data_IF_489560925677
#
_entry.id   IF_489560925677
#
_cell.length_a   1.000
_cell.length_b   1.000
_cell.length_c   1.000
_cell.angle_alpha   90.00
_cell.angle_beta   90.00
_cell.angle_gamma   90.00
#
_symmetry.space_group_name_H-M   'P 1'
#
loop_
_entity.id
_entity.type
_entity.pdbx_description
1 polymer ?
#
# COMPACT_ATOMS: atom_id res chain seq x y z
N UNK A 1 -0.87 10.13 14.96
CA UNK A 1 -1.11 8.21 15.19
C UNK A 1 -0.52 7.44 16.16
N UNK A 2 -1.26 6.75 16.69
CA UNK A 2 -0.81 5.67 17.54
C UNK A 2 0.14 5.18 16.99
N UNK A 3 1.18 4.46 18.11
CA UNK A 3 1.90 3.44 17.50
C UNK A 3 2.66 2.59 18.23
N UNK A 4 2.78 1.20 18.03
CA UNK A 4 3.50 0.43 19.12
C UNK A 4 4.65 0.60 19.12
N UNK A 5 5.58 1.45 18.05
CA UNK A 5 7.34 1.55 17.47
C UNK A 5 7.56 2.48 19.26
N UNK A 6 8.97 1.32 19.54
CA UNK A 6 10.14 2.05 20.46
C UNK A 6 11.63 2.82 19.54
N UNK A 7 11.54 3.59 20.69
CA UNK A 7 12.61 5.00 20.20
C UNK A 7 12.43 5.39 18.34
N UNK A 8 11.34 6.53 18.48
CA UNK A 8 11.04 6.37 16.92
C UNK A 8 11.62 7.75 16.89
N UNK A 9 11.99 8.65 16.20
CA UNK A 9 13.05 10.16 16.22
C UNK A 9 12.03 10.84 15.05
N UNK A 10 12.31 12.30 15.11
CA UNK A 10 11.83 13.05 14.84
C UNK A 10 12.83 13.01 13.35
N UNK A 11 12.05 13.19 12.28
CA UNK A 11 12.47 13.26 11.00
C UNK A 11 12.66 11.74 10.52
N UNK A 12 12.21 10.45 10.99
CA UNK A 12 11.96 9.71 10.70
C UNK A 12 11.05 9.26 9.76
N UNK A 13 10.92 8.11 8.60
CA UNK A 13 10.24 7.91 7.58
C UNK A 13 9.22 6.74 7.95
N UNK A 14 7.65 6.46 8.08
CA UNK A 14 7.14 5.80 8.56
C UNK A 14 6.00 5.70 7.21
N UNK A 15 5.88 4.68 6.76
CA UNK A 15 4.72 4.19 5.71
C UNK A 15 3.12 4.62 6.64
N UNK A 16 2.29 4.91 6.40
CA UNK A 16 0.89 5.29 6.80
C UNK A 16 -0.21 4.54 5.66
N UNK A 17 -0.57 3.46 5.79
CA UNK A 17 -1.19 2.96 4.57
C UNK A 17 -0.35 2.94 3.28
N UNK A 18 1.16 2.52 3.48
CA UNK A 18 1.89 2.79 2.51
C UNK A 18 2.45 4.46 1.77
N UNK A 19 1.47 5.27 2.40
CA UNK A 19 1.81 6.66 2.68
C UNK A 19 3.09 6.82 3.22
N UNK A 20 4.47 7.17 2.47
CA UNK A 20 5.30 7.63 2.92
C UNK A 20 5.67 8.89 3.42
N UNK A 21 5.38 9.24 4.94
CA UNK A 21 5.37 10.34 6.11
C UNK A 21 6.51 10.40 7.18
N UNK A 22 6.99 11.91 7.12
CA UNK A 22 7.48 11.98 7.93
C UNK A 22 7.62 12.27 9.21
N UNK A 23 7.88 11.91 10.00
CA UNK A 23 7.90 11.94 12.03
C UNK A 23 7.88 13.10 12.30
N UNK A 24 6.97 14.54 12.62
CA UNK A 24 7.22 16.03 12.66
C UNK A 24 7.45 15.95 14.51
N UNK A 25 6.68 15.06 15.26
CA UNK A 25 6.71 15.16 16.30
C UNK A 25 6.73 13.58 17.10
N UNK A 26 7.60 13.61 18.23
CA UNK A 26 7.03 12.01 19.03
C UNK A 26 6.91 12.73 20.29
N UNK A 27 5.34 11.70 20.35
CA UNK A 27 3.93 11.94 21.43
C UNK A 27 4.46 10.65 22.35
N UNK A 28 3.73 10.47 23.47
CA UNK A 28 3.26 9.94 24.22
C UNK A 28 2.29 8.92 23.53
N UNK A 29 2.89 7.40 23.10
CA UNK A 29 2.48 6.42 22.35
C UNK A 29 2.44 6.76 21.06
N UNK A 30 3.04 7.37 20.26
CA UNK A 30 2.76 7.84 19.09
C UNK A 30 3.54 8.67 18.33
N UNK A 31 3.12 9.33 17.35
CA UNK A 31 3.89 10.44 16.49
C UNK A 31 2.55 11.49 15.42
N UNK A 32 2.78 12.51 15.21
CA UNK A 32 2.70 13.57 14.37
C UNK A 32 3.28 13.20 13.09
N UNK A 33 2.51 13.59 11.80
CA UNK A 33 3.33 13.64 10.49
C UNK A 33 2.71 14.83 9.77
N UNK A 34 3.06 15.59 8.72
CA UNK A 34 2.20 16.50 7.82
C UNK A 34 2.55 15.95 6.82
N UNK A 35 1.01 15.68 5.93
CA UNK A 35 0.80 15.05 4.41
C UNK A 35 0.51 16.37 3.66
N UNK A 36 1.77 16.55 3.06
CA UNK A 36 1.56 17.45 1.45
C UNK A 36 0.44 17.49 0.94
N UNK A 37 0.40 18.46 0.12
CA UNK A 37 -1.03 18.88 -0.91
C UNK A 37 -0.80 17.55 -1.95
N UNK A 38 0.58 17.42 -2.45
CA UNK A 38 0.19 16.14 -3.60
C UNK A 38 -0.04 14.86 -2.67
N UNK A 39 0.24 14.34 -1.29
CA UNK A 39 0.35 13.15 -1.14
C UNK A 39 -1.30 13.21 -0.49
N UNK A 40 -2.26 14.42 -0.06
CA UNK A 40 -3.31 14.39 0.28
C UNK A 40 -4.32 13.94 -1.06
N UNK A 41 -3.81 14.70 -2.32
CA UNK A 41 -4.55 14.32 -3.77
C UNK A 41 -4.32 13.09 -4.25
N UNK A 42 -3.46 12.33 -3.87
CA UNK A 42 -3.46 11.03 -3.97
C UNK A 42 -3.41 9.68 -3.63
N UNK A 43 -3.87 10.04 -2.18
CA UNK A 43 -4.04 9.56 -1.08
C UNK A 43 -5.70 9.88 0.18
N UNK A 44 -6.00 8.95 0.59
CA UNK A 44 -7.66 8.97 1.38
C UNK A 44 -7.05 9.71 2.65
N UNK A 45 -6.14 10.04 2.62
CA UNK A 45 -5.56 10.49 4.31
C UNK A 45 -6.18 11.94 4.94
N UNK A 46 -6.79 12.82 3.47
CA UNK A 46 -7.72 13.97 3.55
C UNK A 46 -9.20 13.53 3.94
N UNK A 47 -9.66 12.12 3.97
CA UNK A 47 -10.97 11.64 4.28
C UNK A 47 -10.79 11.18 5.93
N UNK A 48 -9.50 11.22 6.23
CA UNK A 48 -9.44 10.43 7.65
C UNK A 48 -10.09 11.30 8.82
N UNK A 49 -10.69 10.06 9.51
CA UNK A 49 -11.05 10.46 11.09
C UNK A 49 -10.36 9.94 11.78
N UNK A 50 -10.60 10.63 13.05
CA UNK A 50 -9.84 9.94 14.42
C UNK A 50 -10.46 8.56 14.80
N UNK A 51 -9.58 7.50 15.07
CA UNK A 51 -10.32 6.42 15.77
C UNK A 51 -10.27 5.49 14.40
N UNK A 52 -9.76 5.78 13.01
CA UNK A 52 -9.30 4.77 12.24
C UNK A 52 -8.12 4.26 12.17
N UNK A 53 -7.93 2.42 12.25
CA UNK A 53 -7.21 1.76 11.68
C UNK A 53 -6.43 2.08 10.65
N UNK A 54 -5.15 2.13 10.81
CA UNK A 54 -4.33 2.26 9.61
C UNK A 54 -3.18 0.93 9.51
N UNK A 55 -2.53 0.23 8.70
CA UNK A 55 -0.83 -0.39 8.95
C UNK A 55 -0.39 0.82 8.85
N UNK A 56 0.82 0.45 9.45
CA UNK A 56 2.29 1.21 10.03
C UNK A 56 3.41 0.24 9.43
N UNK A 57 4.65 0.96 8.52
CA UNK A 57 5.84 0.30 8.75
C UNK A 57 6.84 1.48 8.27
N UNK A 58 7.88 0.99 8.94
CA UNK A 58 9.08 1.84 9.77
C UNK A 58 9.91 1.60 8.30
N UNK A 59 10.69 2.59 7.97
CA UNK A 59 11.46 2.83 7.00
C UNK A 59 12.36 1.90 7.45
N UNK A 60 12.88 0.90 6.06
CA UNK A 60 13.92 -0.17 6.12
C UNK A 60 15.31 0.35 6.75
N UNK A 61 16.23 -0.18 7.08
CA UNK A 61 17.73 -0.41 7.80
C UNK A 61 18.15 -1.38 6.26
N UNK A 62 19.44 -0.41 5.73
CA UNK A 62 20.11 -1.14 4.93
C UNK A 62 20.61 -2.61 5.34
N UNK A 63 20.87 -3.13 6.08
CA UNK A 63 20.95 -4.61 6.55
C UNK A 63 19.70 -5.56 7.02
N UNK A 64 18.46 -5.18 6.84
CA UNK A 64 17.38 -6.05 7.65
C UNK A 64 16.83 -6.13 6.29
N UNK A 65 16.41 -7.85 6.58
CA UNK A 65 15.60 -8.04 5.29
C UNK A 65 14.39 -7.86 4.52
N UNK A 66 14.61 -7.68 3.61
CA UNK A 66 13.41 -7.64 2.48
C UNK A 66 12.49 -8.49 2.38
N UNK A 67 12.13 -8.57 3.44
CA UNK A 67 11.06 -9.84 2.83
C UNK A 67 9.56 -9.70 2.08
N UNK A 68 9.57 -8.25 1.33
CA UNK A 68 8.57 -8.32 0.08
C UNK A 68 9.19 -7.99 -0.98
N UNK A 69 9.05 -6.44 -1.63
CA UNK A 69 9.51 -5.97 -3.03
C UNK A 69 9.89 -4.57 -1.77
N UNK A 70 10.52 -3.98 -3.26
CA UNK A 70 10.58 -2.33 -3.43
C UNK A 70 9.43 -1.48 -3.08
N UNK A 71 8.97 -1.27 -1.86
CA UNK A 71 8.10 -0.45 -1.79
C UNK A 71 8.38 0.73 -1.53
N UNK A 72 8.54 2.25 -2.07
CA UNK A 72 9.04 3.57 -1.41
C UNK A 72 7.87 3.99 -0.65
N UNK A 73 6.59 3.84 -0.81
CA UNK A 73 5.22 4.70 0.05
C UNK A 73 5.02 5.79 -0.59
N UNK A 74 5.34 5.54 -2.31
CA UNK A 74 4.48 6.45 -3.27
C UNK A 74 3.40 6.16 -3.59
N UNK A 75 2.23 6.31 -2.95
CA UNK A 75 1.02 5.62 -3.20
C UNK A 75 1.11 6.62 -4.97
N UNK A 76 0.07 6.05 -5.82
CA UNK A 76 0.03 6.10 -7.38
C UNK A 76 -1.02 6.67 -7.45
N UNK A 77 -2.48 6.15 -6.48
CA UNK A 77 -2.87 6.70 -6.75
C UNK A 77 -4.51 5.65 -5.45
N UNK A 78 -5.90 5.87 -5.60
CA UNK A 78 -6.54 5.09 -4.53
C UNK A 78 -7.94 3.94 -5.91
N UNK A 79 -7.43 3.11 -5.39
CA UNK A 79 -8.03 1.60 -5.71
C UNK A 79 -9.60 1.17 -5.11
N UNK A 80 -10.47 1.07 -5.79
CA UNK A 80 -11.64 0.44 -5.34
C UNK A 80 -11.87 -0.88 -4.92
N UNK A 81 -12.06 -1.85 -3.77
CA UNK A 81 -12.50 -3.16 -3.63
C UNK A 81 -13.79 -3.59 -4.93
N UNK A 82 -13.88 -4.30 -5.50
CA UNK A 82 -14.98 -4.75 -6.33
C UNK A 82 -15.65 -6.13 -5.96
N UNK A 83 -14.30 -7.04 -5.30
CA UNK A 83 -15.37 -8.41 -4.74
C UNK A 83 -14.03 -8.92 -3.59
N UNK A 84 -14.19 -9.21 -2.46
CA UNK A 84 -14.21 -10.23 -1.81
C UNK A 84 -14.75 -11.18 -1.72
N UNK A 85 -13.57 -12.74 -2.07
CA UNK A 85 -14.58 -13.92 -1.95
C UNK A 85 -13.26 -15.27 -0.43
N UNK A 86 -14.04 -15.38 -0.04
CA UNK A 86 -13.49 -16.57 0.77
C UNK A 86 -13.16 -17.77 -0.48
N UNK A 87 -11.71 -18.01 -0.37
CA UNK A 87 -11.23 -19.28 -0.60
C UNK A 87 -10.30 -20.52 0.04
N UNK A 88 -10.35 -21.64 -0.20
CA UNK A 88 -9.98 -22.67 0.54
C UNK A 88 -8.69 -22.49 1.35
N UNK A 89 -7.79 -22.07 1.26
CA UNK A 89 -6.66 -21.29 2.04
C UNK A 89 -6.18 -19.75 2.16
N UNK A 90 -7.25 -18.76 1.55
CA UNK A 90 -6.89 -17.34 1.58
C UNK A 90 -8.30 -16.61 1.00
N UNK A 91 -8.51 -15.51 0.88
CA UNK A 91 -9.26 -14.67 0.83
C UNK A 91 -8.86 -14.06 -0.66
N UNK A 92 -9.60 -13.79 -1.72
CA UNK A 92 -9.28 -12.99 -2.99
C UNK A 92 -9.80 -12.00 -2.62
N UNK A 93 -9.22 -11.24 -3.39
CA UNK A 93 -9.73 -9.67 -3.34
C UNK A 93 -9.36 -8.83 -4.86
N UNK A 94 -10.26 -8.74 -5.57
CA UNK A 94 -10.07 -8.03 -6.96
C UNK A 94 -10.16 -6.27 -6.53
N UNK A 95 -9.68 -5.52 -6.75
CA UNK A 95 -9.22 -4.16 -6.78
C UNK A 95 -9.40 -3.72 -8.19
N UNK A 96 -10.04 -2.66 -8.31
CA UNK A 96 -9.97 -1.65 -9.53
C UNK A 96 -9.30 -0.68 -9.16
N UNK A 97 -7.91 -0.73 -10.53
CA UNK A 97 -7.04 0.18 -9.98
C UNK A 97 -6.94 1.66 -10.62
N UNK A 98 -6.36 2.11 -10.67
CA UNK A 98 -6.05 3.59 -11.46
C UNK A 98 -4.92 3.22 -12.68
N UNK A 99 -5.62 3.85 -13.96
CA UNK A 99 -4.88 3.20 -15.12
C UNK A 99 -3.24 3.37 -15.06
N UNK A 100 -2.51 4.23 -14.69
CA UNK A 100 -0.85 4.09 -13.91
C UNK A 100 -0.57 3.10 -13.53
N UNK A 101 -1.00 1.88 -12.64
CA UNK A 101 -0.75 0.97 -11.87
C UNK A 101 -1.36 0.08 -12.75
N UNK A 102 -2.36 -0.16 -13.54
CA UNK A 102 -2.56 -1.30 -14.31
C UNK A 102 -1.71 -1.88 -15.58
N UNK A 103 -1.27 0.04 -16.04
CA UNK A 103 0.01 -0.42 -17.35
C UNK A 103 1.18 -0.78 -16.61
N UNK A 104 1.51 -0.96 -15.30
CA UNK A 104 2.54 -1.11 -14.43
C UNK A 104 2.67 -2.69 -14.17
N UNK A 105 1.01 -3.09 -13.82
CA UNK A 105 1.48 -4.04 -13.26
C UNK A 105 1.31 -5.80 -13.99
N UNK A 106 1.82 -6.93 -13.45
CA UNK A 106 1.93 -7.94 -14.29
C UNK A 106 1.07 -8.85 -13.75
N UNK A 107 0.93 -10.40 -14.00
CA UNK A 107 0.81 -11.07 -13.53
C UNK A 107 1.79 -12.00 -12.89
N UNK A 108 1.45 -12.08 -11.60
CA UNK A 108 2.64 -12.81 -10.58
C UNK A 108 3.76 -11.36 -10.51
N UNK A 109 3.14 -10.54 -10.52
CA UNK A 109 4.59 -9.61 -9.98
C UNK A 109 3.84 -9.06 -9.06
N UNK A 110 4.51 -7.89 -8.26
CA UNK A 110 4.00 -7.47 -7.01
C UNK A 110 3.22 -6.26 -7.38
N UNK A 111 2.39 -6.06 -5.85
CA UNK A 111 1.82 -4.59 -6.12
C UNK A 111 1.85 -4.51 -4.70
N UNK A 112 1.68 -3.11 -3.80
CA UNK A 112 1.53 -2.79 -2.43
C UNK A 112 -0.22 -2.56 -2.63
N UNK A 113 -0.83 -2.60 -1.44
CA UNK A 113 -2.03 -2.18 -1.12
C UNK A 113 -2.01 -1.73 0.52
N UNK A 114 -2.56 -0.63 0.90
CA UNK A 114 -2.23 0.47 1.75
C UNK A 114 -1.15 -0.41 2.75
N UNK A 115 0.26 -0.49 1.80
CA UNK A 115 1.44 -0.35 2.30
C UNK A 115 1.62 -2.17 2.53
N UNK A 116 0.89 -2.76 2.05
CA UNK A 116 1.09 -4.68 2.54
C UNK A 116 1.65 -5.12 1.02
N UNK A 117 2.89 -5.24 1.14
CA UNK A 117 3.13 -5.93 -0.70
C UNK A 117 2.59 -7.16 -0.95
N UNK A 118 1.99 -7.23 -1.91
CA UNK A 118 1.28 -8.82 -2.24
C UNK A 118 1.68 -9.15 -4.18
N UNK A 119 1.19 -10.59 -3.78
CA UNK A 119 1.26 -10.90 -5.34
C UNK A 119 0.11 -10.84 -6.26
N UNK A 120 0.28 -10.35 -7.27
CA UNK A 120 -0.92 -10.54 -8.31
C UNK A 120 -1.17 -11.53 -8.48
N UNK A 121 -2.63 -12.05 -8.30
CA UNK A 121 -2.55 -14.01 -8.24
C UNK A 121 -3.18 -13.55 -9.75
N UNK A 122 -3.93 -13.06 -10.32
CA UNK A 122 -4.93 -12.75 -11.52
C UNK A 122 -4.76 -11.22 -12.42
N UNK A 123 -5.36 -11.42 -13.27
CA UNK A 123 -5.82 -9.88 -13.47
C UNK A 123 -7.00 -10.33 -14.24
N UNK A 124 -8.54 -10.24 -13.97
CA UNK A 124 -9.74 -10.48 -13.73
C UNK A 124 -10.02 -9.83 -15.42
N UNK A 125 -9.62 -8.93 -15.61
CA UNK A 125 -9.84 -7.46 -16.85
C UNK A 125 -8.92 -6.59 -17.04
N UNK A 126 -9.04 -5.72 -17.63
CA UNK A 126 -8.48 -4.49 -17.67
C UNK A 126 -9.05 -3.75 -16.29
N UNK A 127 -8.22 -2.80 -15.72
CA UNK A 127 -8.09 -1.83 -14.76
C UNK A 127 -7.93 -2.69 -13.46
N UNK A 128 -8.29 -4.19 -13.27
CA UNK A 128 -8.59 -4.77 -12.25
C UNK A 128 -7.42 -5.67 -11.73
N UNK A 129 -7.09 -6.13 -10.80
CA UNK A 129 -6.37 -6.70 -9.89
C UNK A 129 -6.60 -7.37 -9.00
N UNK A 130 -6.36 -8.45 -9.18
CA UNK A 130 -6.71 -9.78 -8.36
C UNK A 130 -5.44 -10.27 -7.06
N UNK A 131 -5.81 -10.10 -6.02
CA UNK A 131 -4.52 -10.40 -4.82
C UNK A 131 -5.12 -11.36 -3.94
N UNK A 132 -4.11 -12.09 -2.94
CA UNK A 132 -4.55 -12.94 -2.35
C UNK A 132 -3.94 -12.70 -1.16
N UNK A 133 -5.14 -12.76 0.12
CA UNK A 133 -4.98 -12.19 1.52
C UNK A 133 -4.54 -14.02 2.01
N UNK A 134 -3.54 -14.24 2.40
CA UNK A 134 -3.21 -15.52 3.63
C UNK A 134 -3.43 -15.36 5.03
N UNK A 135 -3.83 -16.13 6.00
CA UNK A 135 -4.43 -16.11 7.22
C UNK A 135 -3.48 -14.81 8.24
N UNK A 136 -2.35 -14.78 7.67
CA UNK A 136 -1.32 -14.14 8.83
C UNK A 136 -1.28 -12.81 8.19
N UNK A 137 -1.66 -12.55 6.53
CA UNK A 137 -2.00 -11.33 6.46
C UNK A 137 -3.21 -10.47 6.68
N UNK A 138 -3.89 -11.29 7.06
CA UNK A 138 -5.76 -10.96 7.47
C UNK A 138 -5.88 -10.37 8.70
N UNK A 139 -5.14 -11.60 9.77
CA UNK A 139 -4.84 -11.08 10.93
C UNK A 139 -4.08 -9.82 11.56
N UNK A 140 -3.27 -9.83 10.67
CA UNK A 140 -1.96 -8.52 11.22
C UNK A 140 -2.11 -7.29 10.66
N UNK A 141 -3.00 -6.96 9.24
CA UNK A 141 -2.94 -5.78 8.52
C UNK A 141 -4.91 -5.57 8.68
N UNK A 142 -5.04 -4.31 7.92
CA UNK A 142 -6.07 -3.73 8.02
C UNK A 142 -7.07 -4.35 6.53
N UNK A 143 -5.96 -4.96 5.94
CA UNK A 143 -6.94 -6.17 4.90
C UNK A 143 -7.74 -6.78 4.99
N UNK A 144 -7.59 -7.90 6.00
CA UNK A 144 -8.55 -8.79 6.66
C UNK A 144 -9.71 -8.22 6.64
N UNK A 145 -10.14 -6.89 7.31
CA UNK A 145 -11.50 -6.24 7.23
C UNK A 145 -12.12 -5.79 5.59
N UNK A 146 -11.28 -6.10 4.50
CA UNK A 146 -11.57 -5.45 3.62
C UNK A 146 -13.50 -5.51 3.51
N UNK A 147 -14.45 -4.88 2.61
CA UNK A 147 -15.26 -5.22 1.99
C UNK A 147 -15.40 -4.50 0.73
N UNK A 148 -16.59 -5.00 -0.22
CA UNK A 148 -16.74 -4.50 -1.72
C UNK A 148 -17.33 -3.12 -1.28
N UNK A 149 -16.29 -2.14 -2.27
CA UNK A 149 -17.02 -0.61 -2.37
C UNK A 149 -15.91 -0.29 -1.15
N UNK A 150 -14.62 -0.54 -0.37
CA UNK A 150 -13.66 -0.24 0.30
C UNK A 150 -12.79 0.67 -1.07
N UNK A 151 -12.37 1.65 -0.17
CA UNK A 151 -10.77 2.23 -0.82
C UNK A 151 -10.05 1.74 -0.31
N UNK A 152 -8.76 2.08 -1.10
CA UNK A 152 -7.43 1.67 -0.87
C UNK A 152 -6.70 2.42 -1.83
N UNK A 153 -5.20 2.54 -0.46
CA UNK A 153 -3.98 2.72 -1.30
C UNK A 153 -3.25 1.64 -2.52
N UNK A 154 -2.56 2.32 -3.51
CA UNK A 154 -2.17 1.33 -4.30
C UNK A 154 -0.65 1.68 -4.47
N UNK A 155 -0.10 1.35 -4.79
CA UNK A 155 1.46 1.47 -5.29
C UNK A 155 1.85 0.36 -6.47
N UNK A 156 1.70 0.84 -7.49
CA UNK A 156 3.05 -0.46 -8.12
C UNK A 156 4.26 -0.58 -8.00
N UNK A 157 4.51 -1.61 -8.47
CA UNK A 157 6.17 -1.89 -8.34
C UNK A 157 6.89 -1.07 -8.69
N UNK A 158 7.97 -0.34 -8.27
CA UNK A 158 8.97 0.29 -9.02
C UNK A 158 9.69 0.12 -10.15
N UNK A 159 10.29 -1.38 -10.47
CA UNK A 159 10.61 -2.15 -11.02
C UNK A 159 9.82 -1.94 -12.82
N UNK A 160 8.28 -2.48 -12.59
CA UNK A 160 7.67 -2.00 -13.52
C UNK A 160 7.30 -0.46 -14.02
N UNK A 161 7.46 0.28 -13.20
CA UNK A 161 7.52 1.34 -13.76
C UNK A 161 8.67 1.96 -14.27
N UNK A 162 9.76 1.40 -13.86
CA UNK A 162 11.37 2.09 -14.66
C UNK A 162 11.24 0.76 -16.09
N UNK A 163 10.64 -0.17 -16.10
CA UNK A 163 10.45 -1.11 -17.28
C UNK A 163 9.79 -0.06 -18.39
N UNK A 164 8.39 0.28 -18.33
CA UNK A 164 7.51 0.50 -18.78
C UNK A 164 8.06 2.03 -19.75
N UNK A 165 8.97 3.00 -18.65
CA UNK A 165 9.55 4.49 -19.02
C UNK A 165 10.66 3.77 -19.75
N UNK A 166 11.28 3.02 -19.97
CA UNK A 166 12.25 2.73 -21.17
C UNK A 166 11.96 2.40 -22.13
N UNK A 167 10.37 1.60 -21.74
CA UNK A 167 10.23 1.31 -23.64
C UNK A 167 8.93 2.22 -24.27
N UNK A 168 8.44 3.27 -23.28
CA UNK A 168 8.45 4.31 -24.00
C UNK A 168 8.85 5.35 -24.59
N UNK A 169 10.72 5.84 -24.02
CA UNK A 169 11.38 6.20 -24.13
C UNK A 169 12.00 5.76 -25.20
N UNK A 170 11.99 4.56 -26.07
CA UNK A 170 12.60 4.00 -26.97
C UNK A 170 11.86 3.49 -28.26
N UNK A 171 10.66 3.73 -28.16
CA UNK A 171 9.90 4.50 -29.25
C UNK A 171 10.06 6.14 -29.54
#
# INVERSE_FOLDING_TARGET
>A
MTAPFRALKKGESIAVNGACLTVEKVVKGGFTVHAVQTTLGRTLIAEWQKGRTVNLERALRASDRLGGHFVQGHVDGVGTVERVAEAEDAVLVDIGVPREVEETTVLHGAITVDGVSLTVNTLPRAGVVQVSLVPFTREHTTLGRLKQGDRVHVEADVLGKYVRQLCRSAQ
#
